data_IF_314407995121
#
_entry.id   IF_314407995121
#
_cell.length_a   1.000
_cell.length_b   1.000
_cell.length_c   1.000
_cell.angle_alpha   90.00
_cell.angle_beta   90.00
_cell.angle_gamma   90.00
#
_symmetry.space_group_name_H-M   'P 1'
#
loop_
_entity.id
_entity.type
_entity.pdbx_description
1 polymer ?
#
# COMPACT_ATOMS: atom_id res chain seq x y z
N UNK A 1 0.06 0.20 -23.29
CA UNK A 1 0.44 0.71 -21.80
C UNK A 1 0.68 -0.47 -20.71
N UNK A 2 1.65 -0.74 -20.20
CA UNK A 2 1.81 -1.70 -19.31
C UNK A 2 0.60 -1.78 -18.11
N UNK A 3 0.13 -2.79 -17.92
CA UNK A 3 -0.90 -2.53 -16.72
C UNK A 3 -0.47 -2.07 -15.36
N UNK A 4 -0.34 -1.38 -14.78
CA UNK A 4 -0.02 -0.80 -13.45
C UNK A 4 0.19 -2.39 -12.36
N UNK A 5 1.42 -2.68 -12.39
CA UNK A 5 1.96 -3.51 -11.02
C UNK A 5 2.48 -3.05 -9.74
N UNK A 6 1.55 -3.22 -8.84
CA UNK A 6 1.33 -2.39 -7.71
C UNK A 6 2.33 -3.34 -6.98
N UNK A 7 2.90 -4.95 -6.69
CA UNK A 7 4.07 -5.25 -6.14
C UNK A 7 5.01 -5.13 -6.69
N UNK A 8 5.58 -4.49 -8.16
CA UNK A 8 7.07 -4.15 -8.80
C UNK A 8 6.67 -3.09 -8.26
N UNK A 9 5.69 -1.75 -7.80
CA UNK A 9 5.81 -0.77 -7.45
C UNK A 9 6.33 -0.53 -6.02
N UNK A 10 5.46 -0.85 -5.39
CA UNK A 10 5.91 -1.42 -3.47
C UNK A 10 7.26 -1.94 -3.53
N UNK A 11 7.76 -2.70 -4.09
CA UNK A 11 9.20 -3.49 -4.21
C UNK A 11 10.27 -2.23 -4.52
N UNK A 12 9.93 -1.47 -5.56
CA UNK A 12 10.89 -0.05 -5.57
C UNK A 12 11.22 0.97 -4.59
N UNK A 13 9.50 1.07 -4.19
CA UNK A 13 9.39 1.48 -2.98
C UNK A 13 9.98 1.70 -1.41
N UNK A 14 10.29 0.48 -1.56
CA UNK A 14 11.44 -0.28 0.13
C UNK A 14 12.05 -0.92 -0.32
N UNK A 15 12.81 -0.32 -1.45
CA UNK A 15 14.38 -0.36 -2.02
C UNK A 15 14.59 -2.04 -1.96
N UNK A 16 13.52 -2.91 -2.65
CA UNK A 16 13.70 -4.47 -3.08
C UNK A 16 13.17 -4.35 -4.58
N UNK A 17 13.32 -3.30 -5.53
CA UNK A 17 13.18 -3.54 -6.72
C UNK A 17 13.83 -4.58 -7.93
N UNK A 18 13.45 -5.36 -8.58
CA UNK A 18 14.17 -6.36 -9.50
C UNK A 18 14.54 -7.65 -8.45
N UNK A 19 13.92 -7.70 -7.65
CA UNK A 19 14.45 -9.37 -6.51
C UNK A 19 13.02 -9.87 -6.45
N UNK A 20 12.86 -11.43 -6.52
CA UNK A 20 11.49 -11.77 -6.36
C UNK A 20 11.70 -13.19 -5.31
N UNK A 21 12.75 -12.76 -4.85
CA UNK A 21 12.98 -13.33 -3.32
C UNK A 21 11.53 -13.15 -1.87
N UNK A 22 11.51 -11.88 -2.27
CA UNK A 22 10.52 -11.45 -1.26
C UNK A 22 8.78 -11.42 -1.86
N UNK A 23 8.49 -11.95 -3.26
CA UNK A 23 7.50 -11.33 -3.67
C UNK A 23 6.20 -11.76 -3.23
N UNK A 24 6.54 -12.96 -2.78
CA UNK A 24 5.08 -13.84 -1.75
C UNK A 24 4.74 -12.99 -0.38
N UNK A 25 5.90 -12.63 0.08
CA UNK A 25 6.17 -12.29 1.54
C UNK A 25 5.47 -10.85 1.47
N UNK A 26 5.95 -9.93 0.44
CA UNK A 26 5.71 -8.79 0.46
C UNK A 26 3.97 -8.37 -0.33
N UNK A 27 3.54 -9.37 -1.19
CA UNK A 27 2.22 -9.79 -1.90
C UNK A 27 1.11 -9.66 -0.19
N UNK A 28 1.68 -10.60 0.21
CA UNK A 28 0.72 -11.08 1.42
C UNK A 28 0.56 -9.58 2.19
N UNK A 29 2.01 -8.79 2.69
CA UNK A 29 1.50 -7.62 3.14
C UNK A 29 0.83 -6.59 2.39
N UNK A 30 0.86 -6.56 1.21
CA UNK A 30 -0.08 -5.38 0.13
C UNK A 30 -1.42 -5.64 0.70
N UNK A 31 -1.69 -6.98 0.66
CA UNK A 31 -2.86 -7.58 0.88
C UNK A 31 -3.76 -7.26 2.05
N UNK A 32 -3.12 -7.70 2.79
CA UNK A 32 -3.19 -7.14 4.45
C UNK A 32 -3.30 -5.45 4.63
N UNK A 33 -2.12 -4.71 4.53
CA UNK A 33 -2.62 -2.78 4.01
C UNK A 33 -3.98 -2.57 3.07
N UNK A 34 -3.93 -3.53 2.24
CA UNK A 34 -5.61 -3.02 1.28
C UNK A 34 -6.49 -3.18 2.30
N UNK A 35 -6.70 -4.76 2.75
CA UNK A 35 -8.07 -4.56 3.71
C UNK A 35 -7.82 -4.12 4.87
N UNK A 36 -6.86 -3.34 5.53
CA UNK A 36 -6.77 -2.75 6.44
C UNK A 36 -7.92 -1.02 6.20
N UNK A 37 -7.09 -0.65 5.09
CA UNK A 37 -7.77 0.58 4.54
C UNK A 37 -8.58 0.18 4.10
N UNK A 38 -9.67 -0.73 3.58
CA UNK A 38 -11.23 -0.97 2.57
C UNK A 38 -11.76 -0.82 4.43
N UNK A 39 -11.13 -1.67 5.28
CA UNK A 39 -11.76 -2.03 6.67
C UNK A 39 -12.09 -0.83 7.13
N UNK A 40 -11.31 0.26 7.13
CA UNK A 40 -10.93 1.54 7.10
C UNK A 40 -11.44 2.86 6.86
N UNK A 41 -12.95 2.33 5.37
CA UNK A 41 -13.92 2.76 4.63
C UNK A 41 -12.89 3.31 3.31
N UNK A 42 -11.96 2.77 2.95
CA UNK A 42 -11.35 3.77 1.90
C UNK A 42 -12.14 2.94 0.71
N UNK A 43 -12.27 3.79 -0.39
CA UNK A 43 -13.13 3.36 -1.56
C UNK A 43 -12.30 1.92 -2.40
N UNK A 44 -12.76 1.08 -2.83
CA UNK A 44 -11.77 0.26 -3.36
C UNK A 44 -11.32 0.64 -4.63
N UNK A 45 -11.87 1.43 -5.57
CA UNK A 45 -11.36 2.43 -6.45
C UNK A 45 -10.07 3.55 -6.26
N UNK A 46 -10.16 4.10 -4.72
CA UNK A 46 -8.92 4.76 -4.48
C UNK A 46 -8.01 3.66 -4.03
N UNK A 47 -8.20 2.44 -3.37
CA UNK A 47 -6.99 1.75 -2.97
C UNK A 47 -6.10 0.94 -3.60
N UNK A 48 -6.68 0.74 -4.84
CA UNK A 48 -6.04 -0.06 -6.45
C UNK A 48 -5.74 1.24 -6.96
N UNK A 49 -5.77 2.53 -6.52
CA UNK A 49 -4.93 3.33 -7.78
C UNK A 49 -3.52 3.59 -7.61
N UNK A 50 -2.99 3.67 -8.59
CA UNK A 50 -1.03 4.06 -8.72
C UNK A 50 -1.56 4.96 -7.99
N UNK A 51 -2.05 6.05 -7.58
CA UNK A 51 -1.61 6.90 -6.12
C UNK A 51 -1.82 6.45 -4.68
N UNK A 52 -2.21 5.45 -4.80
CA UNK A 52 -2.19 4.74 -3.14
C UNK A 52 -0.88 3.64 -3.32
N UNK A 53 -0.10 3.83 -4.22
CA UNK A 53 1.09 2.56 -3.89
C UNK A 53 1.79 3.21 -3.27
N UNK A 54 2.39 4.37 -2.94
CA UNK A 54 3.46 4.77 -1.71
C UNK A 54 2.73 4.70 -0.39
N UNK A 55 1.70 5.13 -0.08
CA UNK A 55 0.95 4.86 1.18
C UNK A 55 0.64 3.00 1.89
N UNK A 56 0.44 2.17 0.47
CA UNK A 56 0.70 0.96 0.72
C UNK A 56 2.19 0.21 1.10
N UNK A 57 3.21 1.04 0.39
CA UNK A 57 4.51 0.85 0.45
C UNK A 57 4.52 0.99 2.06
N UNK A 58 4.35 2.51 2.37
CA UNK A 58 4.72 2.83 4.09
C UNK A 58 4.24 1.45 4.65
N UNK A 59 2.76 1.19 4.73
CA UNK A 59 2.09 -0.34 5.16
C UNK A 59 3.10 -1.21 5.63
N UNK A 60 3.47 -2.02 4.14
CA UNK A 60 4.32 -2.86 4.50
C UNK A 60 5.78 -2.93 5.10
N UNK A 61 5.93 -1.46 4.79
CA UNK A 61 7.68 -1.38 5.68
C UNK A 61 7.04 -1.36 6.94
N UNK A 62 5.69 -0.60 7.61
CA UNK A 62 5.61 -0.89 9.09
C UNK A 62 5.30 -2.18 9.65
N UNK A 63 4.71 -3.03 8.59
CA UNK A 63 4.41 -4.18 9.49
C UNK A 63 5.65 -5.32 8.87
N UNK A 64 6.61 -5.63 7.89
CA UNK A 64 7.67 -5.81 7.71
C UNK A 64 8.89 -5.62 8.29
N UNK A 65 8.94 -5.66 9.61
CA UNK A 65 9.95 -5.11 10.56
C UNK A 65 10.44 -6.67 10.92
N UNK A 66 12.27 -6.80 10.75
CA UNK A 66 12.91 -7.60 11.27
C UNK A 66 12.62 -7.94 12.92
N UNK A 67 12.16 -7.63 13.61
CA UNK A 67 11.99 -7.42 14.98
C UNK A 67 10.32 -7.39 15.45
N UNK A 68 9.06 -7.74 15.01
CA UNK A 68 8.02 -7.60 15.08
C UNK A 68 7.77 -5.96 15.20
N UNK A 69 7.79 -4.96 15.04
CA UNK A 69 6.79 -3.87 15.00
C UNK A 69 5.95 -4.11 14.42
N UNK A 70 4.85 -4.60 15.09
CA UNK A 70 3.34 -5.41 14.38
C UNK A 70 1.87 -4.11 14.53
N UNK A 71 2.66 -2.71 14.39
CA UNK A 71 1.34 -1.33 14.45
C UNK A 71 2.05 -0.81 13.04
N UNK A 72 0.80 0.03 13.04
CA UNK A 72 1.09 1.37 11.81
C UNK A 72 1.59 2.48 12.85
N UNK A 73 2.48 2.68 12.01
CA UNK A 73 3.15 3.94 12.02
C UNK A 73 2.04 5.47 12.71
N UNK A 74 1.86 6.62 12.94
CA UNK A 74 1.50 7.24 13.52
C UNK A 74 1.10 8.49 12.16
N UNK A 75 2.18 8.18 10.99
CA UNK A 75 1.87 8.78 9.61
C UNK A 75 1.09 7.60 9.18
N UNK A 76 1.44 6.40 8.92
CA UNK A 76 0.43 5.55 7.75
C UNK A 76 -1.20 6.08 8.69
N UNK A 77 -1.46 5.92 10.06
CA UNK A 77 -2.33 5.68 10.98
C UNK A 77 -3.23 7.13 10.02
N UNK A 78 -2.85 8.73 10.28
CA UNK A 78 -3.18 9.44 9.66
C UNK A 78 -3.42 9.82 7.64
N UNK A 79 -2.47 9.02 6.92
CA UNK A 79 -2.42 8.95 5.92
C UNK A 79 -4.14 8.23 5.05
N UNK A 80 -4.00 6.88 5.69
CA UNK A 80 -5.15 5.86 6.17
C UNK A 80 -6.67 7.13 5.75
N UNK A 81 -6.58 7.86 7.27
CA UNK A 81 -7.87 8.88 7.36
C UNK A 81 -8.02 9.64 6.52
N UNK A 82 -6.68 10.27 5.74
CA UNK A 82 -7.09 11.08 4.84
C UNK A 82 -7.14 10.34 3.60
N UNK A 83 -7.11 9.26 2.99
CA UNK A 83 -7.11 8.07 1.82
C UNK A 83 -8.84 7.91 2.09
N UNK A 84 -9.49 7.79 3.52
CA UNK A 84 -10.67 7.50 3.52
C UNK A 84 -11.63 8.19 3.17
N UNK A 85 -10.98 9.55 3.21
CA UNK A 85 -12.24 11.12 2.74
C UNK A 85 -11.78 11.27 1.13
N UNK A 86 -11.28 10.20 0.69
CA UNK A 86 -11.23 10.49 -0.62
C UNK A 86 -12.78 9.71 -1.69
N UNK A 87 -13.16 10.79 -2.47
CA UNK A 87 -13.73 9.98 -3.33
C UNK A 87 -13.55 9.47 -5.07
N UNK A 88 -14.11 8.32 -5.53
CA UNK A 88 -13.67 8.04 -6.56
C UNK A 88 -13.13 9.57 -7.91
N UNK A 89 -13.45 10.43 -7.88
CA UNK A 89 -12.97 11.42 -8.73
C UNK A 89 -12.37 11.85 -8.44
N UNK A 90 -11.47 11.95 -6.65
CA UNK A 90 -10.67 12.26 -6.92
C UNK A 90 -8.98 11.08 -7.12
N UNK A 91 -9.43 10.14 -7.80
CA UNK A 91 -8.25 8.97 -8.58
C UNK A 91 -8.22 9.71 -9.38
N UNK A 92 -6.91 10.50 -9.79
CA UNK A 92 -5.98 10.65 -10.62
C UNK A 92 -5.83 9.36 -11.85
N UNK A 93 -6.38 9.37 -12.69
CA UNK A 93 -6.34 8.14 -13.55
C UNK A 93 -4.76 9.02 -14.61
N UNK A 94 -3.99 8.11 -14.71
CA UNK A 94 -2.60 8.16 -15.73
C UNK A 94 -2.97 8.08 -17.17
#
# INVERSE_FOLDING_TARGET
MSEFNLLEEVKKNIGLGGNDYHDQTIQSYIDEVKQYLLDGGCKPKVVNSPSSAGLIARGVLDLWTPTGAADFSPYFKSRAIQLALKDDEDVQTE
#
